data_IF_245173998934
#
_entry.id   IF_245173998934
#
_cell.length_a   1.000
_cell.length_b   1.000
_cell.length_c   1.000
_cell.angle_alpha   90.00
_cell.angle_beta   90.00
_cell.angle_gamma   90.00
#
_symmetry.space_group_name_H-M   'P 1'
#
loop_
_entity.id
_entity.type
_entity.pdbx_description
1 polymer ?
#
# COMPACT_ATOMS: atom_id res chain seq x y z
N UNK A 1 22.25 -16.45 38.60
CA UNK A 1 22.36 -15.50 37.33
C UNK A 1 21.40 -15.98 35.98
N UNK A 2 20.28 -14.95 36.38
CA UNK A 2 19.01 -14.88 35.05
C UNK A 2 19.63 -14.06 34.24
N UNK A 3 19.65 -14.84 33.01
CA UNK A 3 20.28 -13.98 31.77
C UNK A 3 18.70 -13.51 31.43
N UNK A 4 18.28 -12.34 31.76
CA UNK A 4 17.75 -11.42 30.87
C UNK A 4 17.20 -11.27 29.34
N UNK A 5 16.29 -12.31 29.23
CA UNK A 5 15.67 -12.44 27.68
C UNK A 5 15.08 -10.74 27.20
N UNK A 6 16.20 -10.14 26.76
CA UNK A 6 16.02 -8.74 25.83
C UNK A 6 14.18 -9.36 24.92
N UNK A 7 13.29 -8.61 26.01
CA UNK A 7 11.95 -8.06 24.86
C UNK A 7 12.88 -7.38 23.75
N UNK A 8 13.44 -8.35 22.23
CA UNK A 8 13.59 -7.97 21.05
C UNK A 8 12.00 -7.03 20.64
N UNK A 9 11.69 -5.91 20.06
CA UNK A 9 10.80 -5.32 19.68
C UNK A 9 10.30 -5.90 18.54
N UNK A 10 10.06 -7.02 17.99
CA UNK A 10 9.19 -8.03 17.34
C UNK A 10 7.94 -6.93 16.65
N UNK A 11 8.02 -5.59 16.01
CA UNK A 11 7.31 -4.85 15.48
C UNK A 11 6.97 -5.62 14.69
N UNK A 12 5.62 -5.56 13.88
CA UNK A 12 5.09 -6.06 12.25
C UNK A 12 6.14 -5.38 11.24
N UNK A 13 6.09 -5.89 9.99
CA UNK A 13 6.76 -5.72 8.94
C UNK A 13 6.06 -4.37 8.67
N UNK A 14 5.00 -3.83 8.54
CA UNK A 14 4.54 -2.70 8.76
C UNK A 14 4.96 -1.49 9.61
N UNK A 15 5.28 -1.83 10.65
CA UNK A 15 5.71 -1.05 11.41
C UNK A 15 7.61 -0.81 11.35
N UNK A 16 8.21 -2.10 10.96
CA UNK A 16 9.54 -1.49 10.56
C UNK A 16 9.79 -0.50 9.61
N UNK A 17 8.73 -0.66 8.08
CA UNK A 17 8.70 -0.32 7.30
C UNK A 17 8.94 1.41 7.60
N UNK A 18 7.62 1.27 8.89
CA UNK A 18 7.01 3.11 8.99
C UNK A 18 8.18 3.47 9.37
N UNK A 19 9.27 3.01 10.64
CA UNK A 19 10.36 3.03 11.66
C UNK A 19 11.33 3.32 11.51
N UNK A 20 11.48 3.11 10.08
CA UNK A 20 12.51 2.75 9.51
C UNK A 20 13.51 4.05 8.40
N UNK A 21 14.68 4.47 9.39
CA UNK A 21 15.40 5.85 8.88
C UNK A 21 15.99 5.75 7.73
N UNK A 22 16.98 4.31 7.46
CA UNK A 22 17.56 3.88 6.22
C UNK A 22 17.02 2.95 5.93
N UNK A 23 16.54 2.77 4.74
CA UNK A 23 16.13 1.92 3.98
C UNK A 23 16.82 0.84 3.62
N UNK A 24 17.79 1.52 3.27
CA UNK A 24 19.18 0.41 2.25
C UNK A 24 19.33 -0.50 3.81
N UNK A 25 19.55 -0.49 4.90
CA UNK A 25 19.71 -1.01 5.94
C UNK A 25 18.23 -2.09 5.71
N UNK A 26 16.99 -1.38 6.40
CA UNK A 26 15.78 -2.48 6.37
C UNK A 26 15.60 -3.60 4.88
N UNK A 27 16.39 -2.97 3.56
CA UNK A 27 16.20 -3.87 2.48
C UNK A 27 17.36 -4.95 2.77
N UNK A 28 18.36 -4.86 3.23
CA UNK A 28 19.47 -5.91 3.71
C UNK A 28 18.59 -6.97 4.55
N UNK A 29 18.35 -6.70 5.67
CA UNK A 29 17.98 -6.88 6.60
C UNK A 29 16.80 -8.09 6.49
N UNK A 30 15.59 -7.42 5.28
CA UNK A 30 14.89 -8.57 5.09
C UNK A 30 15.01 -9.40 3.99
N UNK A 31 16.59 -8.73 3.29
CA UNK A 31 16.74 -9.88 2.60
C UNK A 31 17.80 -11.08 3.01
N UNK A 32 18.08 -10.96 3.84
CA UNK A 32 18.77 -11.91 4.99
C UNK A 32 17.82 -12.74 5.54
N UNK A 33 16.85 -12.29 5.97
CA UNK A 33 16.02 -12.74 6.77
C UNK A 33 15.00 -13.71 5.75
N UNK A 34 15.05 -15.08 5.39
CA UNK A 34 14.21 -15.67 5.06
C UNK A 34 12.59 -15.96 5.59
N UNK A 35 11.93 -14.87 5.44
CA UNK A 35 10.50 -15.26 6.55
C UNK A 35 9.60 -14.73 5.43
N UNK A 36 7.86 -15.62 5.39
CA UNK A 36 7.37 -15.06 4.93
C UNK A 36 6.97 -13.04 4.91
N UNK A 37 6.84 -12.77 3.85
CA UNK A 37 6.41 -11.07 3.57
C UNK A 37 7.96 -10.55 2.95
N UNK A 38 9.10 -11.25 3.59
CA UNK A 38 10.09 -10.08 3.44
C UNK A 38 10.58 -9.89 2.06
N UNK A 39 10.37 -10.78 0.95
CA UNK A 39 10.67 -10.23 0.08
C UNK A 39 9.89 -9.50 -0.92
N UNK A 40 8.19 -9.14 -0.29
CA UNK A 40 7.18 -8.21 -0.82
C UNK A 40 7.85 -7.13 -0.46
N UNK A 41 8.20 -6.98 0.84
CA UNK A 41 8.39 -5.69 1.66
C UNK A 41 9.95 -5.09 1.01
N UNK A 42 10.74 -5.88 0.51
CA UNK A 42 12.20 -5.43 0.88
C UNK A 42 12.13 -5.20 -1.32
N UNK A 43 10.97 -5.61 -1.78
CA UNK A 43 10.80 -5.07 -3.18
C UNK A 43 10.10 -3.87 -2.71
N UNK A 44 9.07 -3.36 -2.18
CA UNK A 44 8.70 -2.44 -1.76
C UNK A 44 9.29 -1.54 -1.50
N UNK A 45 10.27 -1.56 -0.33
CA UNK A 45 11.31 -0.57 -0.45
C UNK A 45 11.95 -0.22 -1.27
N UNK A 46 12.81 -1.65 -2.10
CA UNK A 46 13.21 -0.88 -3.49
C UNK A 46 12.53 0.17 -4.68
N UNK A 47 11.11 0.04 -4.73
CA UNK A 47 9.99 0.40 -5.51
C UNK A 47 9.68 2.47 -4.78
N UNK A 48 10.00 2.16 -3.57
CA UNK A 48 9.41 3.26 -2.89
C UNK A 48 11.00 4.13 -3.11
N UNK A 49 12.41 4.06 -3.20
CA UNK A 49 13.31 4.25 -3.00
C UNK A 49 13.60 5.00 -4.61
N UNK A 50 13.39 3.99 -5.67
CA UNK A 50 13.26 4.22 -7.01
C UNK A 50 12.37 5.19 -7.40
N UNK A 51 11.27 5.85 -6.63
CA UNK A 51 10.45 6.47 -7.23
C UNK A 51 10.49 8.10 -6.70
N UNK A 52 11.27 7.95 -5.51
CA UNK A 52 12.15 8.92 -4.69
C UNK A 52 13.03 9.64 -5.53
N UNK A 53 13.94 9.02 -6.36
CA UNK A 53 15.15 9.41 -7.49
C UNK A 53 14.62 9.47 -7.98
N UNK A 54 13.43 9.00 -9.20
CA UNK A 54 12.69 9.75 -10.27
C UNK A 54 12.21 10.87 -10.26
N UNK A 55 11.66 11.43 -8.99
CA UNK A 55 10.88 12.17 -8.67
C UNK A 55 11.96 13.20 -8.02
N UNK A 56 13.22 13.80 -8.01
CA UNK A 56 13.79 14.77 -7.31
C UNK A 56 12.99 15.92 -6.68
N UNK A 57 13.24 16.90 -5.98
CA UNK A 57 12.82 17.42 -5.64
C UNK A 57 13.50 19.04 -6.40
N UNK A 58 12.71 20.08 -6.71
CA UNK A 58 13.50 21.49 -8.17
C UNK A 58 14.53 21.54 -7.24
N UNK A 59 15.31 22.08 -7.72
CA UNK A 59 17.14 22.90 -7.59
C UNK A 59 16.71 23.90 -6.63
N UNK A 60 15.62 24.65 -6.90
CA UNK A 60 14.87 26.09 -6.83
C UNK A 60 13.54 25.47 -5.46
N UNK A 61 13.34 24.46 -5.20
CA UNK A 61 12.61 23.99 -4.37
C UNK A 61 12.95 24.42 -2.75
N UNK A 62 11.85 25.36 -2.29
CA UNK A 62 11.74 26.08 -1.16
C UNK A 62 10.43 25.55 -0.01
N UNK A 63 10.91 25.04 0.97
CA UNK A 63 9.56 24.41 2.50
C UNK A 63 8.39 25.90 2.65
N UNK A 64 7.26 24.97 2.13
CA UNK A 64 6.14 26.18 2.73
C UNK A 64 6.39 26.11 3.71
N UNK A 65 6.68 24.99 4.45
CA UNK A 65 5.93 24.69 6.09
C UNK A 65 7.31 24.37 6.78
N UNK A 66 7.23 23.74 8.14
CA UNK A 66 8.52 23.34 8.68
C UNK A 66 8.27 21.70 9.08
N UNK A 67 6.57 21.41 8.77
CA UNK A 67 6.53 20.02 8.60
C UNK A 67 6.81 19.21 6.97
N UNK A 68 6.60 20.27 6.22
CA UNK A 68 6.81 19.79 4.58
C UNK A 68 8.46 19.81 4.58
N UNK A 69 9.07 20.73 5.25
CA UNK A 69 10.44 20.55 5.09
C UNK A 69 11.15 19.11 5.71
N UNK A 70 10.75 18.61 7.22
CA UNK A 70 10.69 16.97 7.90
C UNK A 70 10.35 16.49 7.04
N UNK A 71 9.06 16.25 5.87
CA UNK A 71 8.85 14.76 5.54
C UNK A 71 9.45 14.86 4.42
N UNK A 72 10.00 15.91 3.64
CA UNK A 72 11.60 15.85 2.56
C UNK A 72 12.29 15.14 2.73
N UNK A 73 12.96 16.25 4.26
CA UNK A 73 14.23 15.22 4.43
C UNK A 73 13.96 13.32 5.19
N UNK A 74 13.25 13.47 5.62
CA UNK A 74 12.66 12.22 5.98
C UNK A 74 12.75 11.26 4.77
N UNK A 75 11.95 11.57 3.54
CA UNK A 75 11.87 10.95 2.04
C UNK A 75 12.83 10.94 1.56
N UNK A 76 14.11 11.36 1.82
CA UNK A 76 15.51 11.75 1.11
C UNK A 76 16.78 11.07 1.78
N UNK A 77 16.22 10.64 3.20
CA UNK A 77 17.33 10.33 4.46
C UNK A 77 17.14 8.50 3.74
N UNK A 78 15.90 8.24 4.06
CA UNK A 78 15.37 7.03 3.80
C UNK A 78 16.02 6.40 3.05
N UNK A 79 16.13 7.04 1.10
CA UNK A 79 16.65 6.18 0.56
C UNK A 79 17.53 6.67 0.25
N UNK A 80 18.65 7.77 0.92
CA UNK A 80 20.02 8.19 0.72
C UNK A 80 21.36 7.34 0.54
N UNK A 81 21.22 6.12 1.47
CA UNK A 81 22.26 5.16 1.07
C UNK A 81 22.28 3.82 0.25
N UNK A 82 21.10 3.94 -0.83
CA UNK A 82 21.07 3.11 -2.21
C UNK A 82 22.22 3.85 -3.36
N UNK A 83 23.02 2.89 -3.88
CA UNK A 83 23.52 3.99 -4.85
C UNK A 83 22.68 3.82 -6.13
N UNK A 84 22.53 4.65 -7.25
CA UNK A 84 22.00 4.83 -8.01
C UNK A 84 21.91 3.25 -9.11
N UNK A 85 23.04 2.45 -9.35
CA UNK A 85 22.51 0.93 -10.04
C UNK A 85 21.62 0.00 -9.62
N UNK A 86 21.65 0.07 -7.77
CA UNK A 86 20.65 -0.65 -6.95
C UNK A 86 19.35 -0.38 -7.15
N UNK A 87 18.70 0.82 -7.38
CA UNK A 87 17.49 1.30 -7.89
C UNK A 87 17.06 1.74 -9.10
N UNK A 88 17.82 1.13 -10.36
CA UNK A 88 17.67 1.24 -11.93
C UNK A 88 16.83 0.37 -12.28
N UNK A 89 15.94 0.71 -13.33
CA UNK A 89 14.83 -0.64 -13.91
C UNK A 89 15.76 -1.81 -13.83
N UNK A 90 16.36 -2.19 -14.23
CA UNK A 90 17.52 -3.44 -14.64
C UNK A 90 17.31 -4.15 -12.87
N UNK A 91 18.18 -3.03 -12.09
CA UNK A 91 17.63 -3.98 -10.78
C UNK A 91 16.99 -4.16 -10.09
N UNK A 92 15.95 -3.40 -10.43
CA UNK A 92 14.29 -3.81 -9.77
C UNK A 92 13.61 -5.12 -10.83
N UNK A 93 14.06 -5.41 -12.06
CA UNK A 93 13.66 -6.44 -12.75
C UNK A 93 14.35 -7.96 -12.22
N UNK A 94 15.83 -7.22 -11.98
CA UNK A 94 16.72 -8.31 -11.22
C UNK A 94 16.05 -9.17 -9.95
N UNK A 95 15.99 -7.96 -9.22
CA UNK A 95 14.98 -8.40 -7.91
C UNK A 95 13.88 -8.98 -7.80
N UNK A 96 13.23 -8.42 -8.58
CA UNK A 96 11.35 -9.31 -8.91
C UNK A 96 11.50 -10.67 -9.10
N UNK A 97 12.85 -10.92 -9.75
CA UNK A 97 13.14 -12.32 -10.06
C UNK A 97 14.03 -13.36 -9.24
N UNK A 98 14.52 -12.65 -8.23
CA UNK A 98 15.47 -13.14 -6.72
C UNK A 98 14.55 -13.99 -6.21
N UNK A 99 14.48 -15.26 -5.96
CA UNK A 99 13.83 -16.39 -5.81
C UNK A 99 13.23 -16.20 -4.30
N UNK A 100 13.79 -15.12 -3.61
CA UNK A 100 13.76 -14.68 -2.35
C UNK A 100 12.63 -13.70 -2.47
N UNK A 101 12.50 -13.02 -3.70
CA UNK A 101 11.20 -12.19 -3.78
C UNK A 101 10.10 -13.01 -4.69
N UNK A 102 10.34 -13.94 -5.27
CA UNK A 102 9.70 -14.04 -6.71
C UNK A 102 8.60 -15.25 -5.63
N UNK A 103 9.36 -15.79 -4.86
CA UNK A 103 8.96 -17.03 -4.24
C UNK A 103 8.31 -16.70 -2.87
N UNK A 104 8.36 -15.45 -2.30
CA UNK A 104 7.50 -15.13 -1.01
C UNK A 104 6.00 -15.55 -1.26
N UNK A 105 5.74 -15.78 0.34
CA UNK A 105 4.41 -16.08 0.00
C UNK A 105 3.47 -15.06 -0.02
N UNK A 106 3.85 -13.97 -0.20
CA UNK A 106 2.50 -12.79 0.13
C UNK A 106 2.38 -12.32 -0.88
N UNK A 107 4.05 -12.41 -2.13
CA UNK A 107 4.08 -12.46 -3.60
C UNK A 107 3.10 -13.54 -4.12
N UNK A 108 3.48 -14.60 -3.93
CA UNK A 108 2.77 -15.78 -4.16
C UNK A 108 1.30 -15.24 -4.35
N UNK A 109 0.57 -15.30 -3.52
CA UNK A 109 -1.17 -14.73 -3.00
C UNK A 109 -1.29 -14.19 -3.49
N UNK A 110 -0.51 -13.18 -3.83
CA UNK A 110 -0.79 -11.70 -4.25
C UNK A 110 -1.17 -11.98 -6.14
N UNK A 111 -0.07 -12.53 -6.78
CA UNK A 111 -0.07 -12.97 -8.23
C UNK A 111 -0.96 -14.33 -8.44
N UNK A 112 -1.02 -15.04 -7.26
CA UNK A 112 -2.89 -16.23 -7.67
C UNK A 112 -3.93 -15.07 -7.65
N UNK A 113 -3.95 -14.29 -6.75
CA UNK A 113 -5.36 -13.04 -7.30
C UNK A 113 -5.36 -12.46 -8.33
N UNK A 114 -4.18 -12.00 -8.63
CA UNK A 114 -3.91 -11.28 -10.11
C UNK A 114 -4.27 -12.66 -11.13
N UNK A 115 -4.63 -13.82 -11.32
CA UNK A 115 -4.20 -14.49 -12.78
C UNK A 115 -5.95 -15.14 -12.20
N UNK A 116 -6.40 -14.73 -11.46
CA UNK A 116 -7.56 -15.47 -11.43
C UNK A 116 -9.11 -13.67 -11.32
N UNK A 117 -8.24 -12.76 -11.05
CA UNK A 117 -8.91 -11.36 -11.19
C UNK A 117 -9.63 -10.76 -12.05
N UNK A 118 -9.74 -11.99 -13.75
CA UNK A 118 -11.47 -11.75 -13.90
C UNK A 118 -12.31 -12.83 -14.31
N UNK A 119 -12.12 -13.53 -12.97
CA UNK A 119 -13.75 -14.26 -12.52
C UNK A 119 -13.37 -13.56 -10.76
N UNK A 120 -15.20 -13.02 -11.34
CA UNK A 120 -15.44 -12.69 -9.70
C UNK A 120 -15.89 -13.38 -9.08
N UNK A 121 -16.30 -14.72 -9.35
CA UNK A 121 -16.13 -15.95 -8.11
C UNK A 121 -15.63 -17.07 -8.13
N UNK A 122 -14.60 -16.89 -8.79
CA UNK A 122 -12.99 -17.60 -8.55
C UNK A 122 -12.42 -16.88 -7.63
N UNK A 123 -12.49 -15.29 -7.87
CA UNK A 123 -11.53 -14.72 -6.86
C UNK A 123 -11.92 -14.52 -5.23
N UNK A 124 -12.88 -15.11 -5.23
CA UNK A 124 -13.61 -14.96 -3.76
C UNK A 124 -12.35 -15.76 -2.60
N UNK A 125 -12.25 -17.19 -3.12
CA UNK A 125 -10.90 -17.94 -1.98
C UNK A 125 -10.21 -17.75 -1.84
N UNK A 126 -9.55 -17.12 -3.08
CA UNK A 126 -8.06 -16.43 -2.68
C UNK A 126 -7.96 -15.08 -2.11
N UNK A 127 -9.14 -14.06 -2.31
CA UNK A 127 -9.35 -13.22 -1.32
C UNK A 127 -9.31 -13.18 -0.40
N UNK A 128 -10.41 -13.90 0.26
CA UNK A 128 -10.48 -14.81 1.24
C UNK A 128 -8.95 -14.94 2.24
N UNK A 129 -7.95 -15.36 1.79
CA UNK A 129 -6.98 -16.26 2.14
C UNK A 129 -5.99 -14.35 1.95
N UNK A 130 -5.78 -13.86 1.84
CA UNK A 130 -5.58 -11.97 1.53
C UNK A 130 -5.52 -11.31 2.73
N UNK A 131 -7.16 -11.19 2.65
CA UNK A 131 -7.88 -10.76 3.88
C UNK A 131 -7.58 -11.31 4.82
N UNK A 132 -7.43 -12.64 5.05
CA UNK A 132 -6.82 -13.23 6.67
C UNK A 132 -5.32 -13.22 6.69
N UNK A 133 -4.48 -12.61 6.26
CA UNK A 133 -3.20 -12.19 6.19
C UNK A 133 -3.00 -10.91 6.73
N UNK A 134 -4.24 -9.91 7.03
CA UNK A 134 -3.92 -8.54 7.14
C UNK A 134 -3.38 -7.94 6.79
N UNK A 135 -1.92 -8.02 6.38
CA UNK A 135 -0.78 -7.52 6.15
C UNK A 135 -1.15 -6.34 5.25
N UNK A 136 -0.61 -4.76 5.69
CA UNK A 136 -0.95 -3.75 4.60
C UNK A 136 -0.25 -4.13 3.44
N UNK A 137 0.89 -4.16 3.47
CA UNK A 137 1.80 -4.16 1.87
C UNK A 137 0.93 -4.89 1.08
N UNK A 138 0.65 -6.35 1.35
CA UNK A 138 0.15 -7.50 0.83
C UNK A 138 -1.38 -6.73 0.12
N UNK A 139 -2.20 -5.91 1.06
CA UNK A 139 -3.62 -5.56 0.96
C UNK A 139 -3.45 -4.15 0.18
N UNK A 140 -2.40 -3.66 0.03
CA UNK A 140 -2.15 -2.49 -0.90
C UNK A 140 -1.80 -2.91 -2.44
N UNK A 141 -1.30 -3.95 -2.29
CA UNK A 141 -0.50 -4.36 -3.66
C UNK A 141 -1.44 -5.41 -5.04
N UNK A 142 -2.79 -6.13 -3.75
CA UNK A 142 -3.65 -6.09 -5.04
C UNK A 142 -4.63 -5.21 -5.29
N UNK A 143 -5.19 -4.09 -4.79
CA UNK A 143 -5.46 -3.15 -5.35
C UNK A 143 -6.00 -3.13 -6.87
N UNK A 144 -4.63 -3.33 -7.71
CA UNK A 144 -5.58 -3.31 -9.34
C UNK A 144 -6.35 -4.68 -9.82
N UNK A 145 -6.10 -5.70 -8.76
CA UNK A 145 -6.63 -7.04 -8.89
C UNK A 145 -7.85 -6.76 -8.62
N UNK A 146 -8.35 -5.87 -7.61
CA UNK A 146 -9.91 -6.27 -7.35
C UNK A 146 -10.71 -4.92 -8.11
N UNK A 147 -9.94 -3.52 -8.77
CA UNK A 147 -11.04 -2.70 -9.11
C UNK A 147 -10.98 -2.72 -10.37
N UNK A 148 -9.88 -3.16 -11.08
CA UNK A 148 -9.81 -3.48 -12.68
C UNK A 148 -9.92 -4.46 -13.20
N UNK A 149 -11.26 -4.43 -13.51
CA UNK A 149 -11.87 -5.39 -14.10
C UNK A 149 -11.48 -6.04 -15.87
N UNK A 150 -11.50 -7.45 -15.91
CA UNK A 150 -11.33 -7.60 -17.16
C UNK A 150 -11.91 -6.94 -18.40
N UNK A 151 -10.49 -6.12 -19.47
CA UNK A 151 -11.27 -5.11 -20.32
C UNK A 151 -11.51 -4.04 -19.92
N UNK A 152 -11.21 -3.90 -18.85
CA UNK A 152 -12.42 -2.56 -17.96
C UNK A 152 -13.76 -2.78 -17.81
N UNK A 153 -14.09 -3.99 -17.45
CA UNK A 153 -15.38 -4.39 -17.20
C UNK A 153 -15.88 -3.97 -15.51
N UNK A 154 -17.29 -3.98 -15.70
CA UNK A 154 -17.81 -3.31 -14.01
C UNK A 154 -17.12 -4.25 -12.83
N UNK A 155 -17.16 -3.41 -11.75
CA UNK A 155 -16.91 -4.50 -10.40
C UNK A 155 -18.18 -4.21 -9.44
N UNK A 156 -17.97 -5.14 -8.99
CA UNK A 156 -18.93 -5.29 -7.60
C UNK A 156 -18.64 -4.89 -6.59
N UNK A 157 -18.86 -4.13 -5.60
CA UNK A 157 -18.69 -4.03 -4.22
C UNK A 157 -19.75 -3.53 -3.55
N UNK A 158 -19.74 -3.88 -2.12
CA UNK A 158 -21.12 -3.84 -1.17
C UNK A 158 -22.16 -3.92 -1.74
N UNK A 159 -22.90 -4.60 -2.56
CA UNK A 159 -24.03 -4.66 -3.51
C UNK A 159 -23.98 -3.65 -4.33
N UNK A 160 -23.31 -2.86 -4.69
CA UNK A 160 -23.42 -1.67 -5.94
C UNK A 160 -22.24 -2.04 -7.01
N UNK A 161 -22.93 -1.97 -8.35
CA UNK A 161 -21.93 -2.14 -9.29
C UNK A 161 -21.38 -0.74 -9.88
N UNK A 162 -20.30 -0.97 -9.82
CA UNK A 162 -19.16 0.28 -10.75
C UNK A 162 -19.06 0.03 -11.91
N UNK A 163 -19.16 0.60 -13.07
CA UNK A 163 -19.21 0.53 -14.47
C UNK A 163 -18.42 1.51 -14.86
N UNK A 164 -18.18 2.62 -14.07
CA UNK A 164 -17.46 3.87 -14.72
C UNK A 164 -15.68 3.95 -14.24
N UNK A 165 -15.28 4.32 -14.88
CA UNK A 165 -14.02 4.11 -14.63
C UNK A 165 -13.25 4.97 -13.66
N UNK A 166 -13.94 6.89 -13.43
CA UNK A 166 -13.72 7.16 -11.89
C UNK A 166 -14.16 7.19 -11.13
N UNK A 167 -15.29 6.39 -10.63
CA UNK A 167 -16.12 5.99 -9.38
C UNK A 167 -14.73 4.53 -9.39
N UNK A 168 -14.21 3.53 -10.09
CA UNK A 168 -13.41 2.22 -9.80
C UNK A 168 -12.13 3.82 -9.19
N UNK A 169 -11.87 4.49 -9.62
CA UNK A 169 -10.69 4.82 -9.67
C UNK A 169 -10.74 5.42 -7.87
N UNK A 170 -11.81 6.17 -7.47
CA UNK A 170 -12.25 6.49 -6.30
C UNK A 170 -12.37 5.20 -5.09
N UNK A 171 -12.91 3.93 -6.19
CA UNK A 171 -12.32 2.63 -4.77
C UNK A 171 -11.05 2.25 -4.29
N UNK A 172 -10.14 2.47 -5.51
CA UNK A 172 -8.72 2.05 -5.61
C UNK A 172 -8.37 3.30 -4.29
N UNK A 173 -8.37 4.31 -4.09
CA UNK A 173 -7.67 5.28 -3.35
C UNK A 173 -9.17 4.95 -2.16
N UNK A 174 -9.82 4.32 -2.25
CA UNK A 174 -10.49 4.36 -0.80
C UNK A 174 -10.14 2.89 0.09
N UNK A 175 -9.75 1.98 -0.78
CA UNK A 175 -9.05 0.96 -0.74
C UNK A 175 -7.77 1.08 0.35
N UNK A 176 -6.45 1.36 -0.62
CA UNK A 176 -5.97 2.33 -0.13
C UNK A 176 -5.75 3.14 1.54
N UNK A 177 -6.86 3.50 1.37
CA UNK A 177 -7.09 4.34 2.87
C UNK A 177 -7.12 3.58 3.92
N UNK A 178 -8.54 2.73 3.21
CA UNK A 178 -9.14 1.98 4.41
C UNK A 178 -8.42 0.64 4.67
N UNK A 179 -7.11 0.09 4.47
CA UNK A 179 -5.91 -0.58 4.62
C UNK A 179 -5.59 -0.42 5.72
N UNK A 180 -5.08 1.21 5.85
CA UNK A 180 -4.58 1.61 7.75
C UNK A 180 -5.86 2.04 8.77
N UNK A 181 -6.94 1.94 8.14
CA UNK A 181 -8.11 2.26 8.78
C UNK A 181 -8.13 0.72 9.31
N UNK A 182 -8.26 -0.28 8.73
CA UNK A 182 -7.80 -1.78 9.45
C UNK A 182 -7.04 -2.26 10.20
N UNK A 183 -5.57 -2.73 9.45
CA UNK A 183 -4.54 -2.69 9.88
C UNK A 183 -3.88 -2.45 10.73
N UNK A 184 -3.15 -2.77 11.99
CA UNK A 184 -1.80 -2.46 12.63
C UNK A 184 -0.97 -2.02 11.88
N UNK A 185 -0.21 -1.18 12.51
CA UNK A 185 0.98 -0.79 12.52
C UNK A 185 1.73 0.02 10.81
N UNK A 186 0.41 0.61 10.77
CA UNK A 186 0.60 1.98 9.53
C UNK A 186 -0.59 3.05 9.37
N UNK A 187 -0.34 3.38 10.86
CA UNK A 187 -0.67 4.79 10.86
C UNK A 187 0.64 5.42 11.32
N UNK A 188 0.56 6.44 11.40
CA UNK A 188 1.86 7.62 12.10
C UNK A 188 2.45 8.48 11.09
N UNK A 189 3.53 9.31 11.68
CA UNK A 189 3.89 10.42 11.19
C UNK A 189 5.25 9.65 9.83
N UNK A 190 5.24 8.30 10.03
CA UNK A 190 6.63 7.33 8.82
C UNK A 190 5.77 6.64 8.14
N UNK A 191 4.26 7.11 7.69
CA UNK A 191 3.63 6.18 6.37
C UNK A 191 3.91 7.04 5.53
N UNK A 192 4.25 6.79 4.57
CA UNK A 192 5.39 6.67 3.45
C UNK A 192 3.97 7.46 2.38
N UNK A 193 2.90 7.24 2.27
CA UNK A 193 1.93 8.18 1.47
C UNK A 193 1.91 9.67 2.08
N UNK A 194 1.24 10.02 3.76
CA UNK A 194 1.57 11.27 4.28
C UNK A 194 2.65 11.94 3.92
N UNK A 195 4.04 11.01 4.06
CA UNK A 195 5.67 11.96 3.91
C UNK A 195 5.29 11.99 2.88
N UNK A 196 5.39 11.34 1.28
CA UNK A 196 4.99 12.10 0.43
C UNK A 196 4.33 13.09 -0.51
N UNK A 197 3.06 13.00 0.55
CA UNK A 197 2.11 13.95 0.06
C UNK A 197 2.90 15.37 0.89
N UNK A 198 2.97 15.14 2.16
CA UNK A 198 3.45 16.50 3.05
C UNK A 198 4.76 17.25 2.06
N UNK A 199 5.91 16.22 1.97
CA UNK A 199 7.10 15.99 0.99
C UNK A 199 6.28 17.15 -0.34
N UNK A 200 5.87 16.66 -0.81
CA UNK A 200 5.88 17.02 -2.61
C UNK A 200 4.78 17.71 -2.46
N UNK A 201 3.57 18.23 -2.14
CA UNK A 201 2.00 19.19 -2.08
C UNK A 201 2.37 19.65 -1.03
N UNK A 202 2.57 19.77 0.26
CA UNK A 202 2.41 20.47 1.17
C UNK A 202 1.58 20.38 1.94
N UNK A 203 0.86 19.22 1.63
CA UNK A 203 -0.51 18.73 2.07
C UNK A 203 -0.02 17.57 3.75
N UNK A 204 0.28 18.74 4.45
CA UNK A 204 0.71 17.73 5.79
C UNK A 204 -0.26 17.39 6.84
N UNK A 205 -1.24 16.04 6.66
CA UNK A 205 -2.32 15.41 7.46
C UNK A 205 -1.99 14.23 8.09
N UNK A 206 -2.55 14.02 9.33
CA UNK A 206 -2.38 13.16 10.34
C UNK A 206 -2.87 12.00 10.13
N UNK A 207 -3.89 11.38 8.75
CA UNK A 207 -4.13 10.54 8.61
C UNK A 207 -4.36 10.10 6.95
N UNK A 208 -3.88 8.38 6.39
CA UNK A 208 -4.38 8.23 4.76
C UNK A 208 -5.75 8.44 4.80
N UNK A 209 -6.70 8.54 5.86
CA UNK A 209 -8.16 8.73 5.52
C UNK A 209 -8.60 10.16 4.81
N UNK A 210 -7.83 10.97 5.65
CA UNK A 210 -7.98 12.76 5.78
C UNK A 210 -6.98 12.88 4.26
N UNK A 211 -6.14 12.29 4.23
CA UNK A 211 -5.33 13.02 3.02
C UNK A 211 -6.01 12.18 1.69
N UNK A 212 -6.50 10.97 1.69
CA UNK A 212 -6.89 10.30 0.55
C UNK A 212 -8.45 10.71 -0.06
N UNK A 213 -9.32 11.43 1.15
CA UNK A 213 -10.49 12.15 1.27
C UNK A 213 -10.13 13.18 0.52
N UNK A 214 -9.29 13.76 0.46
CA UNK A 214 -8.74 15.30 -0.39
C UNK A 214 -8.22 15.31 -1.74
N UNK A 215 -7.43 13.66 -2.28
CA UNK A 215 -7.40 13.48 -3.37
C UNK A 215 -8.08 12.86 -4.19
N UNK A 216 -9.63 12.31 -3.43
CA UNK A 216 -10.83 11.90 -4.59
C UNK A 216 -11.83 13.11 -4.57
N UNK A 217 -11.53 14.12 -3.85
CA UNK A 217 -12.12 15.30 -3.97
C UNK A 217 -11.66 16.22 -5.19
N UNK A 218 -10.28 16.27 -5.56
CA UNK A 218 -9.56 17.40 -6.11
C UNK A 218 -9.56 16.25 -7.46
N UNK A 219 -9.42 15.01 -7.69
CA UNK A 219 -9.19 14.49 -8.41
C UNK A 219 -10.77 14.45 -9.29
N UNK A 220 -11.39 13.69 -8.94
CA UNK A 220 -13.31 13.63 -9.14
C UNK A 220 -14.03 14.56 -8.58
N UNK A 221 -14.06 15.73 -7.72
CA UNK A 221 -15.19 16.65 -7.74
C UNK A 221 -15.99 15.97 -6.45
N UNK A 222 -17.10 16.98 -5.66
CA UNK A 222 -18.30 16.60 -5.54
C UNK A 222 -18.24 15.04 -5.06
N UNK A 223 -18.69 14.62 -6.10
CA UNK A 223 -18.93 13.10 -6.62
C UNK A 223 -18.10 12.41 -6.20
N UNK A 224 -16.80 12.22 -6.14
CA UNK A 224 -16.02 11.62 -6.10
C UNK A 224 -15.69 11.52 -4.16
N UNK A 225 -15.50 12.69 -3.72
CA UNK A 225 -15.66 12.85 -2.28
C UNK A 225 -16.58 12.17 -1.90
N UNK A 226 -17.68 12.20 -1.82
CA UNK A 226 -19.22 11.97 -1.60
C UNK A 226 -19.29 10.17 -1.89
N UNK A 227 -18.61 9.71 -2.97
CA UNK A 227 -18.35 8.37 -2.94
C UNK A 227 -17.36 7.50 -2.14
N UNK A 228 -16.30 8.28 -1.98
CA UNK A 228 -15.28 7.94 -1.19
C UNK A 228 -16.04 8.06 0.12
N UNK A 229 -16.15 8.59 1.05
CA UNK A 229 -16.94 8.86 2.15
C UNK A 229 -18.03 7.65 2.23
N UNK A 230 -18.70 7.22 1.28
CA UNK A 230 -19.68 6.10 1.39
C UNK A 230 -18.55 4.54 1.36
N UNK A 231 -17.83 4.39 0.70
CA UNK A 231 -17.06 3.41 0.62
C UNK A 231 -16.45 3.41 1.52
N UNK A 232 -14.95 3.72 2.23
CA UNK A 232 -14.16 3.97 2.62
C UNK A 232 -14.52 3.14 4.19
N UNK A 233 -15.76 3.53 4.68
CA UNK A 233 -15.96 2.98 6.44
C UNK A 233 -16.29 1.69 5.90
N UNK A 234 -16.84 1.00 4.93
CA UNK A 234 -17.18 -0.12 4.51
C UNK A 234 -16.33 -0.97 3.97
N UNK A 235 -14.81 -0.35 3.11
CA UNK A 235 -13.99 -0.89 2.91
C UNK A 235 -13.20 -1.62 4.26
N UNK A 236 -13.59 -0.86 5.31
CA UNK A 236 -12.28 -0.71 6.62
C UNK A 236 -13.11 -2.08 7.25
N UNK A 237 -14.68 -2.13 7.53
CA UNK A 237 -15.29 -3.52 7.91
C UNK A 237 -15.15 -4.72 6.80
N UNK A 238 -15.08 -4.61 5.68
CA UNK A 238 -14.86 -5.66 5.08
C UNK A 238 -13.10 -5.88 5.25
N UNK A 239 -11.98 -5.62 5.29
CA UNK A 239 -10.73 -5.68 5.51
C UNK A 239 -10.42 -6.45 6.88
N UNK A 240 -11.41 -5.62 7.91
CA UNK A 240 -11.04 -5.98 9.49
C UNK A 240 -11.82 -7.69 9.71
N UNK A 241 -12.89 -8.20 9.08
CA UNK A 241 -13.85 -8.92 9.15
C UNK A 241 -13.29 -10.23 8.04
N UNK A 242 -12.31 -9.78 7.12
CA UNK A 242 -12.04 -10.63 6.27
C UNK A 242 -12.90 -10.96 5.20
N UNK A 243 -14.09 -9.64 5.07
CA UNK A 243 -15.65 -10.02 4.40
C UNK A 243 -15.24 -10.35 2.68
N UNK A 244 -15.14 -11.39 2.29
CA UNK A 244 -15.12 -11.34 1.04
C UNK A 244 -16.86 -11.38 0.15
N UNK A 245 -17.93 -11.82 1.37
CA UNK A 245 -19.28 -11.47 0.58
C UNK A 245 -19.38 -10.11 -0.33
N UNK A 246 -18.51 -9.34 0.71
CA UNK A 246 -18.71 -7.67 0.12
C UNK A 246 -18.19 -7.14 -1.48
N UNK A 247 -17.71 -8.42 -1.75
CA UNK A 247 -17.37 -8.41 -3.60
C UNK A 247 -17.85 -9.74 -4.68
N UNK A 248 -19.08 -10.16 -3.41
CA UNK A 248 -19.57 -11.21 -4.44
C UNK A 248 -20.84 -10.57 -5.94
N UNK A 249 -20.72 -10.86 -6.69
CA UNK A 249 -21.70 -10.38 -7.60
C UNK A 249 -23.08 -11.11 -7.62
N UNK A 250 -23.31 -12.17 -6.82
CA UNK A 250 -24.33 -12.93 -6.76
C UNK A 250 -25.12 -12.21 -5.18
N UNK A 251 -24.67 -11.40 -4.73
CA UNK A 251 -25.14 -11.19 -3.39
C UNK A 251 -26.17 -10.24 -3.70
N UNK A 252 -27.53 -10.02 -3.66
CA UNK A 252 -28.25 -9.09 -3.46
C UNK A 252 -28.43 -8.25 -2.40
N UNK A 253 -28.60 -6.40 -2.52
CA UNK A 253 -28.93 -6.08 -1.61
C UNK A 253 -30.11 -6.12 -0.84
N UNK A 254 -30.00 -6.40 0.95
CA UNK A 254 -31.83 -6.35 1.38
C UNK A 254 -32.28 -5.56 1.10
#
# INVERSE_FOLDING_TARGET
>A
MAVSRNKEETGSLASLLQQARDYRVLFHRLMSEHRDGHGLYALTVAMRCAAVRDEPAPLDWVPHSAPQQRAKVLREERCATFIDSELSGDALLALMRDPRVARDAYRLLGDELYRVSSDPVARLPVLERVLRTADPVLLESIVTSLFHGPAGGAVTFAGKTYADMADRQVLVVAWVAAVCGAASGCEGPGDDYLVNACAARNLCVDSRRALLALDAKERFGERGAALYADVYPRMVETIRRADTSAFDPRRKTP
#
